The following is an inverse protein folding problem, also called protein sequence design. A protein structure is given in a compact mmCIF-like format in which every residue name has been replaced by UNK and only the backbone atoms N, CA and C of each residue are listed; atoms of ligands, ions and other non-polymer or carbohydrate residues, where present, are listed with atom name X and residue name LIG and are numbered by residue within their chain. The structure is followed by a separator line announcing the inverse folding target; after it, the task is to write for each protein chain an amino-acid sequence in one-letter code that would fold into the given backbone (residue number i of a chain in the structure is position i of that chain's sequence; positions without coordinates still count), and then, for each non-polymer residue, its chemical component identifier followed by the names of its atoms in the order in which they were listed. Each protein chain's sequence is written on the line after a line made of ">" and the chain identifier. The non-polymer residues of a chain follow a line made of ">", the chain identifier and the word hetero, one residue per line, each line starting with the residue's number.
data_IF_787060457318
#
_entry.id   IF_787060457318
#
_cell.length_a   1.000
_cell.length_b   1.000
_cell.length_c   1.000
_cell.angle_alpha   90.00
_cell.angle_beta   90.00
_cell.angle_gamma   90.00
#
_symmetry.space_group_name_H-M   'P 1'
#
loop_
_entity.id
_entity.type
_entity.pdbx_description
1 polymer ?
#
# COMPACT_ATOMS: atom_id res chain seq x y z
N UNK A 1 20.81 -10.86 -3.55
CA UNK A 1 20.95 -11.79 -2.30
C UNK A 1 21.32 -10.29 -1.37
N UNK A 2 20.40 -10.37 0.14
CA UNK A 2 20.54 -9.90 1.08
C UNK A 2 20.43 -10.95 2.51
N UNK A 3 21.72 -10.91 3.25
CA UNK A 3 21.52 -12.19 4.23
C UNK A 3 21.09 -13.61 3.70
N UNK A 4 21.86 -13.74 2.61
CA UNK A 4 21.41 -15.19 2.07
C UNK A 4 20.01 -15.17 1.54
N UNK A 5 19.51 -14.28 1.63
CA UNK A 5 17.76 -14.37 1.01
C UNK A 5 17.74 -13.78 -0.58
N UNK A 6 17.48 -14.48 -0.95
CA UNK A 6 17.34 -13.76 -2.35
C UNK A 6 15.80 -12.94 -2.49
N UNK A 7 16.03 -12.13 -3.73
CA UNK A 7 14.87 -11.05 -3.73
C UNK A 7 15.28 -11.03 -5.22
N UNK A 8 13.99 -11.36 -5.89
CA UNK A 8 13.67 -11.04 -7.28
C UNK A 8 13.89 -9.71 -7.88
N UNK A 9 14.49 -9.17 -8.62
CA UNK A 9 14.53 -8.22 -9.80
C UNK A 9 13.69 -8.33 -10.82
N UNK A 10 12.69 -7.33 -10.59
CA UNK A 10 11.77 -7.11 -12.08
C UNK A 10 12.01 -5.68 -12.32
N UNK A 11 12.09 -5.75 -13.80
CA UNK A 11 11.91 -4.81 -14.83
C UNK A 11 10.80 -4.48 -15.47
N UNK A 12 9.68 -4.28 -15.30
CA UNK A 12 8.29 -3.86 -15.99
C UNK A 12 7.65 -1.53 -15.59
N UNK A 13 7.27 -2.01 -16.96
CA UNK A 13 6.74 -0.31 -16.86
C UNK A 13 5.13 -0.46 -16.74
N UNK A 14 4.70 -1.34 -16.82
CA UNK A 14 2.83 -1.71 -16.45
C UNK A 14 2.84 -2.79 -14.97
N UNK A 15 2.10 -2.30 -14.34
CA UNK A 15 2.30 -3.08 -13.32
C UNK A 15 1.21 -4.57 -13.52
N UNK A 16 0.42 -4.22 -14.12
CA UNK A 16 -0.70 -5.37 -14.94
C UNK A 16 0.22 -7.16 -15.36
N UNK A 17 1.58 -6.72 -16.07
CA UNK A 17 2.29 -7.58 -16.50
C UNK A 17 3.19 -8.07 -15.43
N UNK A 18 3.67 -7.63 -14.37
CA UNK A 18 4.53 -8.01 -13.27
C UNK A 18 4.15 -9.90 -13.30
N UNK A 19 5.23 -10.56 -13.46
CA UNK A 19 4.78 -11.95 -12.56
C UNK A 19 5.12 -12.25 -11.53
N UNK A 20 4.25 -11.84 -10.41
CA UNK A 20 3.89 -11.91 -9.38
C UNK A 20 4.15 -12.82 -8.40
N UNK A 21 3.22 -13.71 -9.32
CA UNK A 21 3.07 -15.46 -8.68
C UNK A 21 4.42 -16.15 -8.88
N UNK A 22 5.27 -15.61 -9.38
CA UNK A 22 6.68 -16.15 -9.42
C UNK A 22 7.50 -15.94 -8.39
N UNK A 23 7.49 -14.93 -7.55
CA UNK A 23 7.99 -13.99 -6.85
C UNK A 23 7.41 -14.36 -5.57
N UNK A 24 6.33 -14.77 -5.36
CA UNK A 24 5.51 -15.30 -4.20
C UNK A 24 4.71 -13.81 -3.67
N UNK A 25 5.17 -12.71 -4.13
CA UNK A 25 4.57 -11.42 -3.33
C UNK A 25 2.97 -11.37 -3.64
N UNK A 26 2.41 -11.77 -2.58
CA UNK A 26 0.95 -11.91 -2.44
C UNK A 26 0.40 -10.35 -1.81
N UNK A 27 0.95 -9.58 -0.80
CA UNK A 27 1.63 -8.21 -0.89
C UNK A 27 2.18 -6.96 -1.33
N UNK A 28 1.74 -5.32 -2.05
CA UNK A 28 2.50 -4.73 -2.78
C UNK A 28 2.13 -3.49 -1.82
N UNK A 29 3.36 -3.21 -2.12
CA UNK A 29 3.44 -1.77 -1.05
C UNK A 29 3.65 -0.90 -3.10
N UNK A 30 2.62 0.59 -3.20
CA UNK A 30 3.04 0.84 -4.34
C UNK A 30 3.06 2.41 -3.72
N UNK A 31 4.93 2.16 -4.41
CA UNK A 31 6.02 3.41 -3.60
C UNK A 31 6.19 4.32 -5.15
N UNK A 32 5.45 4.49 -6.13
CA UNK A 32 5.82 5.02 -7.58
C UNK A 32 5.43 6.11 -7.36
N UNK A 33 4.06 6.53 -6.95
CA UNK A 33 3.32 7.28 -6.91
C UNK A 33 2.57 7.92 -7.75
N UNK A 34 2.43 6.86 -8.95
CA UNK A 34 1.52 7.01 -10.15
C UNK A 34 0.16 6.51 -10.28
N UNK A 35 0.16 5.11 -9.04
CA UNK A 35 -1.02 4.68 -8.80
C UNK A 35 -2.22 4.57 -7.47
N UNK A 36 -2.33 6.02 -7.62
CA UNK A 36 -2.81 6.46 -6.18
C UNK A 36 -4.07 6.39 -5.71
N UNK A 37 -5.08 6.24 -7.01
CA UNK A 37 -6.34 5.66 -6.87
C UNK A 37 -6.91 4.30 -6.60
N UNK A 38 -8.21 4.05 -6.29
CA UNK A 38 -8.84 2.41 -6.28
C UNK A 38 -8.73 2.14 -7.90
N UNK A 39 -8.70 2.97 -8.55
CA UNK A 39 -9.09 2.30 -10.29
C UNK A 39 -7.78 2.33 -10.41
N UNK A 40 -6.92 3.46 -10.39
CA UNK A 40 -5.68 2.35 -10.83
C UNK A 40 -4.33 2.07 -10.00
N UNK A 41 -4.82 1.83 -9.44
CA UNK A 41 -4.17 0.68 -8.04
C UNK A 41 -4.73 -0.45 -8.47
N UNK A 42 -5.92 -0.72 -8.58
CA UNK A 42 -6.33 -2.13 -9.28
C UNK A 42 -5.41 -2.92 -10.07
N UNK A 43 -4.96 -2.34 -11.20
CA UNK A 43 -4.12 -2.54 -11.91
C UNK A 43 -3.02 -3.24 -11.26
N UNK A 44 -2.79 -3.35 -10.11
CA UNK A 44 -1.45 -4.16 -9.25
C UNK A 44 -2.23 -5.28 -8.37
N UNK A 45 -3.80 -5.14 -8.31
CA UNK A 45 -4.45 -6.58 -8.41
C UNK A 45 -4.44 -7.44 -9.23
N UNK A 46 -5.31 -6.60 -10.43
CA UNK A 46 -5.40 -7.96 -11.82
C UNK A 46 -3.95 -8.45 -11.44
N UNK A 47 -2.59 -6.86 -11.79
CA UNK A 47 -1.28 -8.15 -12.08
C UNK A 47 -1.05 -9.23 -10.63
N UNK A 48 -1.75 -10.11 -10.05
CA UNK A 48 -1.65 -11.03 -9.00
C UNK A 48 -1.32 -10.51 -7.56
N UNK A 49 -1.64 -9.22 -7.35
CA UNK A 49 -1.46 -9.22 -5.83
C UNK A 49 -2.83 -9.35 -5.20
N UNK A 50 -2.92 -9.81 -3.88
CA UNK A 50 -3.79 -9.67 -3.02
C UNK A 50 -4.27 -8.65 -2.37
N UNK A 51 -3.31 -7.65 -1.99
CA UNK A 51 -3.39 -6.64 -1.12
C UNK A 51 -2.32 -5.47 -1.80
N UNK A 52 -2.91 -4.35 -1.52
CA UNK A 52 -2.39 -3.20 -2.11
C UNK A 52 -2.18 -2.45 -1.25
N UNK A 53 -1.04 -1.94 -0.69
CA UNK A 53 -0.81 -0.52 0.34
C UNK A 53 -0.06 0.28 -0.70
N UNK A 54 -0.76 1.50 -0.54
CA UNK A 54 -0.14 3.07 -1.32
C UNK A 54 0.49 3.73 -0.51
N UNK A 55 1.66 3.90 -0.73
CA UNK A 55 2.91 4.69 -0.09
C UNK A 55 2.61 6.51 0.27
N UNK A 56 1.43 6.93 -0.37
CA UNK A 56 1.22 7.99 -0.56
C UNK A 56 0.20 8.26 -0.29
N UNK A 57 -0.75 9.82 -0.13
CA UNK A 57 -2.32 10.63 -0.25
C UNK A 57 -2.89 9.80 -1.17
N UNK A 58 -3.95 9.40 -1.26
CA UNK A 58 -5.32 9.39 -2.36
C UNK A 58 -6.24 9.77 -1.78
N UNK A 59 -6.85 9.83 -3.01
CA UNK A 59 -8.36 10.75 -3.54
C UNK A 59 -8.90 10.15 -2.91
N UNK A 60 -9.36 8.16 -3.38
CA UNK A 60 -10.58 8.02 -2.73
C UNK A 60 -10.04 6.51 -1.96
N UNK A 61 -8.93 6.27 -1.44
CA UNK A 61 -8.00 5.19 -1.19
C UNK A 61 -8.22 5.55 0.49
N UNK A 62 -9.08 4.09 0.96
CA UNK A 62 -9.36 4.66 2.76
C UNK A 62 -7.72 4.41 2.93
N UNK A 63 -7.21 5.83 4.18
CA UNK A 63 -6.39 6.20 4.70
C UNK A 63 -5.84 5.80 5.98
N UNK A 64 -4.68 5.12 6.46
CA UNK A 64 -4.86 4.79 7.89
C UNK A 64 -3.60 5.02 8.21
N UNK A 65 -3.39 5.52 9.47
CA UNK A 65 -2.32 5.94 10.16
C UNK A 65 -1.95 4.84 11.46
N UNK A 66 -0.87 4.46 11.65
CA UNK A 66 -0.55 3.59 12.99
C UNK A 66 -0.43 4.36 14.11
N UNK A 67 -1.26 3.67 15.00
CA UNK A 67 -1.19 4.24 16.45
C UNK A 67 -2.48 5.41 16.76
N UNK A 68 -3.07 5.53 15.32
CA UNK A 68 -3.99 6.54 15.06
C UNK A 68 -5.22 5.78 14.78
N UNK A 69 -5.27 5.36 14.03
CA UNK A 69 -6.60 4.75 13.45
C UNK A 69 -7.16 3.43 12.36
N UNK A 70 -5.88 2.95 12.68
CA UNK A 70 -5.70 0.95 12.43
C UNK A 70 -6.45 0.41 12.81
N UNK A 71 -7.58 0.52 14.05
CA UNK A 71 -8.26 -0.63 13.98
C UNK A 71 -9.32 -0.59 13.04
N UNK A 72 -9.51 0.59 12.30
CA UNK A 72 -10.69 0.97 11.42
C UNK A 72 -10.41 0.31 10.54
N UNK A 73 -9.07 -0.68 9.99
CA UNK A 73 -8.96 -1.47 9.12
C UNK A 73 -10.19 -2.62 8.91
N UNK A 74 -10.74 -2.88 7.77
CA UNK A 74 -11.31 -4.36 7.53
C UNK A 74 -11.18 -4.89 6.09
N UNK A 75 -10.37 -5.68 6.77
CA UNK A 75 -8.95 -6.74 5.90
C UNK A 75 -9.96 -7.66 5.11
N UNK A 76 -11.67 -7.78 5.23
CA UNK A 76 -12.73 -8.36 4.35
C UNK A 76 -13.34 -8.21 3.30
N UNK A 77 -13.16 -6.11 3.47
CA UNK A 77 -13.36 -5.54 2.49
C UNK A 77 -12.54 -4.29 1.67
N UNK A 78 -11.12 -4.08 2.59
CA UNK A 78 -9.94 -3.56 1.94
C UNK A 78 -9.49 -4.32 1.54
N UNK A 79 -9.11 -4.31 0.26
CA UNK A 79 -7.40 -4.79 -0.46
C UNK A 79 -6.60 -3.80 -0.65
N UNK A 80 -7.23 -2.45 -1.17
CA UNK A 80 -6.98 -1.64 -1.36
C UNK A 80 -6.19 -0.28 -0.26
N UNK A 81 -5.72 0.05 0.69
CA UNK A 81 -5.31 1.34 1.17
C UNK A 81 -4.23 2.05 1.42
N UNK A 82 -4.13 2.93 2.19
CA UNK A 82 -3.65 3.98 1.78
C UNK A 82 -2.74 3.85 3.14
N UNK A 83 -1.38 4.56 3.46
CA UNK A 83 -0.70 4.30 4.67
C UNK A 83 -0.44 6.26 4.73
N UNK A 84 -1.09 7.14 3.65
CA UNK A 84 -1.30 8.28 4.35
C UNK A 84 0.31 8.85 3.41
N UNK A 85 0.54 10.19 4.07
CA UNK A 85 1.83 11.22 3.85
C UNK A 85 2.62 11.02 5.41
N UNK A 86 3.91 11.09 5.06
CA UNK A 86 4.91 11.02 5.93
C UNK A 86 4.52 12.61 7.09
N UNK A 87 4.19 13.60 6.41
CA UNK A 87 3.53 14.49 7.31
C UNK A 87 2.53 13.70 8.35
N UNK A 88 1.08 13.60 7.12
CA UNK A 88 0.23 12.87 8.51
C UNK A 88 0.37 12.03 9.51
N UNK A 89 1.35 11.34 9.01
CA UNK A 89 1.68 10.12 10.22
C UNK A 89 2.41 10.52 11.29
N UNK A 90 3.46 12.10 11.19
CA UNK A 90 4.07 12.78 12.02
C UNK A 90 2.88 13.42 13.06
N UNK A 91 1.60 13.76 12.23
CA UNK A 91 0.50 14.97 12.73
C UNK A 91 -0.46 13.69 13.90
N UNK A 92 -1.11 13.33 13.04
CA UNK A 92 -2.06 11.98 13.74
C UNK A 92 -1.97 11.90 15.13
N UNK A 93 -1.01 11.23 15.43
CA UNK A 93 -0.89 10.95 17.03
C UNK A 93 -0.73 11.80 17.80
N UNK A 94 -0.14 12.69 17.06
CA UNK A 94 -0.36 14.19 17.83
C UNK A 94 -1.70 14.98 18.31
N UNK A 95 -1.91 14.75 17.40
CA UNK A 95 -3.46 16.03 17.38
C UNK A 95 -4.67 14.23 18.07
N UNK A 96 -4.38 13.10 17.79
CA UNK A 96 -5.27 12.16 18.82
C UNK A 96 -5.04 12.53 20.34
N UNK A 97 -3.73 12.57 20.92
CA UNK A 97 -3.95 12.80 22.27
C UNK A 97 -4.15 14.12 22.46
N UNK A 98 -4.33 15.19 21.63
CA UNK A 98 -4.91 16.48 22.22
C UNK A 98 -6.28 16.85 22.15
N UNK A 99 -7.04 15.70 21.35
CA UNK A 99 -8.22 15.56 21.20
C UNK A 99 -8.97 14.34 22.01
N UNK A 100 -8.68 13.55 22.63
CA UNK A 100 -8.85 12.06 23.75
C UNK A 100 -8.71 12.82 25.07
#
# INVERSE_FOLDING_TARGET
>A
IVERLAISVLQWMKPAEIPRGYAGAQKVDESTGVYLSIEKASALIQGGAKRVVVSAPSPDVPMFVMGANQDKIDPSRMTIVSNASRTTNCLAPLAKVIQD
#
